data_IF_712842944270
#
_entry.id   IF_712842944270
#
_cell.length_a   1.000
_cell.length_b   1.000
_cell.length_c   1.000
_cell.angle_alpha   90.00
_cell.angle_beta   90.00
_cell.angle_gamma   90.00
#
_symmetry.space_group_name_H-M   'P 1'
#
loop_
_entity.id
_entity.type
_entity.pdbx_description
1 polymer ?
#
# COMPACT_ATOMS: atom_id res chain seq x y z
N UNK A 1 11.04 -29.60 18.74
CA UNK A 1 9.69 -29.34 18.80
C UNK A 1 8.43 -29.86 18.85
N UNK A 2 7.62 -29.67 19.76
CA UNK A 2 6.52 -30.17 20.66
C UNK A 2 5.29 -30.46 19.57
N UNK A 3 4.19 -31.24 19.73
CA UNK A 3 3.10 -31.08 18.82
C UNK A 3 2.38 -29.56 19.21
N UNK A 4 2.36 -29.10 20.21
CA UNK A 4 2.15 -27.82 20.80
C UNK A 4 2.22 -26.76 19.95
N UNK A 5 3.89 -26.84 19.66
CA UNK A 5 4.50 -25.81 18.91
C UNK A 5 4.46 -26.20 17.35
N UNK A 6 4.02 -27.25 17.00
CA UNK A 6 3.56 -27.33 15.53
C UNK A 6 2.20 -26.72 15.43
N UNK A 7 1.24 -27.21 15.93
CA UNK A 7 -0.24 -27.31 15.58
C UNK A 7 -0.05 -25.78 15.86
N UNK A 8 0.72 -24.78 16.76
CA UNK A 8 0.74 -23.05 16.67
C UNK A 8 1.55 -22.26 15.38
N UNK A 9 2.00 -23.03 15.20
CA UNK A 9 3.11 -23.02 13.54
C UNK A 9 2.20 -23.24 12.40
N UNK A 10 1.33 -24.05 12.11
CA UNK A 10 0.52 -24.51 11.46
C UNK A 10 -0.25 -23.47 11.44
N UNK A 11 -1.33 -23.11 12.82
CA UNK A 11 -2.54 -21.66 12.65
C UNK A 11 -1.79 -20.40 12.37
N UNK A 12 -0.94 -19.72 12.94
CA UNK A 12 0.22 -18.90 12.27
C UNK A 12 0.16 -18.74 10.53
N UNK A 13 0.59 -20.11 10.06
CA UNK A 13 1.03 -20.20 9.01
C UNK A 13 -0.48 -19.87 7.94
N UNK A 14 -1.56 -20.82 8.52
CA UNK A 14 -2.71 -21.04 7.57
C UNK A 14 -3.66 -19.12 7.89
N UNK A 15 -3.44 -18.35 9.09
CA UNK A 15 -4.09 -17.16 8.68
C UNK A 15 -3.14 -16.38 8.28
N UNK A 16 -1.81 -16.14 8.32
CA UNK A 16 -0.93 -15.43 7.31
C UNK A 16 -1.54 -16.06 5.77
N UNK A 17 -1.35 -17.08 5.33
CA UNK A 17 -2.37 -17.26 3.99
C UNK A 17 -3.06 -16.90 3.94
N UNK A 18 -4.22 -16.98 4.68
CA UNK A 18 -5.71 -15.97 4.50
C UNK A 18 -5.28 -14.42 4.25
N UNK A 19 -4.77 -13.96 4.82
CA UNK A 19 -4.53 -12.38 4.93
C UNK A 19 -4.08 -12.07 3.49
N UNK A 20 -2.76 -12.62 3.08
CA UNK A 20 -2.01 -12.71 2.04
C UNK A 20 -3.10 -12.84 0.71
N UNK A 21 -4.17 -13.99 0.88
CA UNK A 21 -4.86 -13.95 -0.14
C UNK A 21 -5.62 -12.85 -0.47
N UNK A 22 -6.63 -12.32 0.90
CA UNK A 22 -7.46 -11.26 0.34
C UNK A 22 -6.97 -10.37 -0.09
N UNK A 23 -5.61 -9.50 0.16
CA UNK A 23 -5.26 -8.74 -0.56
C UNK A 23 -5.18 -8.83 -2.26
N UNK A 24 -4.56 -10.32 -2.49
CA UNK A 24 -4.12 -10.66 -3.96
C UNK A 24 -5.89 -10.87 -4.48
N UNK A 25 -6.71 -11.15 -3.82
CA UNK A 25 -8.09 -10.96 -4.40
C UNK A 25 -8.83 -9.37 -4.55
N UNK A 26 -8.45 -8.70 -3.72
CA UNK A 26 -8.73 -7.24 -3.68
C UNK A 26 -8.55 -6.79 -5.30
N UNK A 27 -6.97 -6.81 -5.29
CA UNK A 27 -6.19 -6.52 -6.46
C UNK A 27 -7.17 -6.98 -8.09
N UNK A 28 -6.69 -8.43 -7.80
CA UNK A 28 -7.58 -9.03 -9.07
C UNK A 28 -8.69 -8.42 -9.05
N UNK A 29 -9.80 -8.18 -8.10
CA UNK A 29 -11.40 -7.69 -8.20
C UNK A 29 -10.92 -6.07 -8.94
N UNK A 30 -9.98 -5.58 -8.48
CA UNK A 30 -9.62 -3.88 -9.17
C UNK A 30 -9.67 -4.11 -10.44
N UNK A 31 -8.71 -4.32 -10.72
CA UNK A 31 -7.94 -4.59 -12.26
C UNK A 31 -9.06 -4.91 -13.16
N UNK A 32 -9.70 -6.31 -12.81
CA UNK A 32 -11.11 -6.81 -13.64
C UNK A 32 -12.26 -5.53 -13.68
N UNK A 33 -12.55 -4.99 -11.89
CA UNK A 33 -13.18 -3.55 -12.40
C UNK A 33 -12.91 -2.89 -13.16
N UNK A 34 -11.55 -2.64 -13.31
CA UNK A 34 -10.89 -1.31 -14.53
C UNK A 34 -10.75 -1.60 -15.66
N UNK A 35 -10.82 -2.74 -16.49
CA UNK A 35 -10.56 -3.59 -17.48
C UNK A 35 -11.94 -3.51 -18.01
N UNK A 36 -13.03 -3.95 -17.33
CA UNK A 36 -14.45 -3.83 -18.14
C UNK A 36 -15.19 -2.44 -18.28
N UNK A 37 -14.36 -1.28 -18.15
CA UNK A 37 -14.90 -0.04 -17.88
C UNK A 37 -13.82 0.80 -18.55
N UNK A 38 -12.76 -0.01 -19.42
CA UNK A 38 -12.05 0.54 -20.22
C UNK A 38 -10.75 1.59 -19.37
N UNK A 39 -10.72 1.35 -18.47
CA UNK A 39 -9.77 2.51 -16.93
C UNK A 39 -8.29 1.97 -18.00
N UNK A 40 -8.24 0.42 -17.56
CA UNK A 40 -6.76 0.15 -17.87
C UNK A 40 -6.04 0.05 -19.25
N UNK A 41 -6.88 0.59 -20.29
CA UNK A 41 -6.49 1.42 -21.95
C UNK A 41 -6.27 2.66 -21.53
N UNK A 42 -6.56 3.38 -20.73
CA UNK A 42 -6.85 4.55 -20.78
C UNK A 42 -5.55 5.10 -20.87
N UNK A 43 -5.24 6.81 -19.91
CA UNK A 43 -4.19 7.21 -19.86
C UNK A 43 -3.61 7.21 -18.54
N UNK A 44 -2.58 6.99 -18.37
CA UNK A 44 -1.68 7.14 -16.95
C UNK A 44 -1.79 8.46 -16.37
N UNK A 45 -1.87 9.20 -16.93
CA UNK A 45 -1.18 10.71 -16.39
C UNK A 45 -3.03 11.11 -15.31
N UNK A 46 -3.80 10.60 -16.11
CA UNK A 46 -5.74 10.68 -15.84
C UNK A 46 -5.31 9.77 -14.31
N UNK A 47 -4.57 8.75 -14.17
CA UNK A 47 -5.02 8.07 -12.72
C UNK A 47 -4.03 8.69 -11.50
N UNK A 48 -2.70 9.10 -12.42
CA UNK A 48 -1.91 10.64 -11.43
C UNK A 48 -2.75 11.62 -11.14
N UNK A 49 -3.65 12.13 -11.63
CA UNK A 49 -4.62 13.64 -11.16
C UNK A 49 -5.45 12.86 -10.36
N UNK A 50 -6.26 11.80 -10.40
CA UNK A 50 -7.09 11.36 -9.53
C UNK A 50 -6.57 10.85 -8.11
N UNK A 51 -5.16 10.07 -8.32
CA UNK A 51 -4.71 9.89 -7.30
C UNK A 51 -4.24 11.47 -6.36
N UNK A 52 -4.05 12.28 -7.18
CA UNK A 52 -3.98 13.60 -5.97
C UNK A 52 -5.12 14.10 -5.77
N UNK A 53 -5.79 13.54 -6.21
CA UNK A 53 -7.76 14.13 -6.13
C UNK A 53 -7.78 13.23 -4.57
N UNK A 54 -7.75 11.81 -4.22
CA UNK A 54 -8.08 11.09 -3.43
C UNK A 54 -7.07 11.36 -1.70
N UNK A 55 -5.70 12.08 -2.41
CA UNK A 55 -5.17 12.76 -1.48
C UNK A 55 -5.54 13.88 -0.82
N UNK A 56 -6.32 14.91 -1.70
CA UNK A 56 -7.16 15.74 -1.19
C UNK A 56 -8.44 15.40 -0.34
N UNK A 57 -8.86 14.10 -0.94
CA UNK A 57 -10.09 13.90 0.14
C UNK A 57 -9.44 13.26 1.47
N UNK A 58 -8.49 12.59 1.53
CA UNK A 58 -7.69 11.88 2.74
C UNK A 58 -7.32 13.19 3.22
N UNK A 59 -6.88 14.34 2.78
CA UNK A 59 -6.19 15.63 3.83
C UNK A 59 -7.81 16.25 4.50
N UNK A 60 -8.48 16.34 3.52
CA UNK A 60 -9.75 16.99 4.09
C UNK A 60 -10.38 16.52 5.49
N UNK A 61 -10.47 15.02 5.37
CA UNK A 61 -11.09 14.01 5.81
C UNK A 61 -10.21 14.41 7.37
N UNK A 62 -9.23 14.02 7.16
CA UNK A 62 -7.98 14.32 8.06
C UNK A 62 -8.34 15.09 8.98
N UNK A 63 -8.36 16.76 8.49
CA UNK A 63 -8.31 17.96 9.12
C UNK A 63 -10.11 18.31 9.66
N UNK A 64 -10.66 17.49 9.06
CA UNK A 64 -12.31 17.54 9.60
C UNK A 64 -12.53 16.49 10.72
N UNK A 65 -11.63 15.67 11.45
CA UNK A 65 -11.75 14.71 11.85
C UNK A 65 -12.89 13.91 11.55
N UNK A 66 -13.10 13.48 10.44
CA UNK A 66 -14.30 12.24 9.98
C UNK A 66 -13.62 10.80 9.17
N UNK A 67 -13.60 9.86 10.38
CA UNK A 67 -12.82 8.53 10.42
C UNK A 67 -13.16 8.48 9.22
N UNK A 68 -14.66 7.95 8.72
CA UNK A 68 -15.26 6.71 7.73
C UNK A 68 -14.68 8.12 6.56
N UNK A 69 -14.51 8.82 5.98
CA UNK A 69 -13.47 9.46 4.83
C UNK A 69 -12.30 9.59 5.03
N UNK A 70 -11.57 9.04 6.03
CA UNK A 70 -10.11 8.79 6.04
C UNK A 70 -9.87 7.24 5.63
N UNK A 71 -11.22 6.93 5.99
CA UNK A 71 -10.42 5.21 6.06
C UNK A 71 -11.23 4.94 4.59
N UNK A 72 -12.20 5.57 3.79
CA UNK A 72 -12.49 5.53 2.06
C UNK A 72 -11.66 6.06 1.63
N UNK A 73 -10.99 6.96 1.85
CA UNK A 73 -9.64 8.10 0.77
C UNK A 73 -8.22 7.12 0.73
N UNK A 74 -8.16 5.70 2.13
CA UNK A 74 -6.92 5.09 2.34
C UNK A 74 -7.45 3.97 1.33
N UNK A 75 -8.75 3.61 1.04
CA UNK A 75 -8.85 2.41 0.21
C UNK A 75 -9.00 3.26 -1.50
N UNK A 76 -9.49 4.44 -1.82
CA UNK A 76 -9.10 5.38 -2.95
C UNK A 76 -7.91 5.25 -3.81
N UNK A 77 -7.29 6.08 -2.77
CA UNK A 77 -5.66 6.11 -3.21
C UNK A 77 -5.29 4.43 -3.93
N UNK A 78 -5.50 3.35 -3.03
CA UNK A 78 -5.08 1.99 -3.26
C UNK A 78 -5.40 1.77 -4.57
N UNK A 79 -6.94 1.73 -4.99
CA UNK A 79 -7.92 1.65 -6.48
C UNK A 79 -6.95 1.67 -7.19
N UNK A 80 -6.37 3.40 -7.11
CA UNK A 80 -5.58 4.20 -8.18
C UNK A 80 -4.51 4.14 -8.38
N UNK A 81 -4.12 3.18 -7.69
CA UNK A 81 -2.17 3.43 -7.45
C UNK A 81 -2.36 1.58 -8.25
N UNK A 82 -3.37 0.34 -7.66
CA UNK A 82 -3.52 -0.85 -8.62
C UNK A 82 -3.49 -0.47 -9.80
N UNK A 83 -4.74 0.35 -10.46
CA UNK A 83 -4.32 0.82 -11.70
C UNK A 83 -3.88 1.28 -12.43
N UNK A 84 -3.37 2.36 -12.32
CA UNK A 84 -2.07 3.18 -12.24
C UNK A 84 -1.09 1.82 -12.44
N UNK A 85 -0.50 1.44 -11.64
CA UNK A 85 0.59 0.20 -12.41
C UNK A 85 0.44 -0.54 -12.89
N UNK A 86 -1.31 -1.06 -13.32
CA UNK A 86 -1.68 -1.84 -14.76
C UNK A 86 -1.47 -1.16 -15.97
N UNK A 87 -1.94 0.16 -16.00
CA UNK A 87 -1.68 1.09 -16.89
C UNK A 87 -0.14 1.24 -17.68
N UNK A 88 0.77 0.86 -17.08
CA UNK A 88 2.54 1.17 -16.85
C UNK A 88 3.09 0.31 -17.43
N UNK A 89 2.25 -1.49 -17.34
CA UNK A 89 2.77 -2.50 -17.33
C UNK A 89 3.48 -3.29 -15.85
N UNK A 90 2.94 -2.76 -14.57
CA UNK A 90 3.66 -3.02 -13.53
C UNK A 90 2.69 -3.86 -12.84
N UNK A 91 3.00 -4.62 -11.74
CA UNK A 91 2.22 -5.43 -10.87
C UNK A 91 2.27 -5.17 -9.93
N UNK A 92 1.42 -4.60 -9.02
CA UNK A 92 1.36 -3.61 -8.13
C UNK A 92 1.78 -4.60 -6.54
N UNK A 93 1.54 -5.81 -6.97
CA UNK A 93 2.07 -6.83 -5.61
C UNK A 93 3.60 -6.95 -5.46
N UNK A 94 4.07 -6.76 -6.66
CA UNK A 94 5.77 -6.68 -6.85
C UNK A 94 6.42 -5.17 -6.70
N UNK A 95 5.45 -4.41 -7.14
CA UNK A 95 6.16 -2.91 -6.53
C UNK A 95 5.89 -2.75 -4.97
N UNK A 96 4.87 -3.61 -4.24
CA UNK A 96 5.06 -3.61 -2.99
C UNK A 96 5.42 -4.27 -2.21
N UNK A 97 6.08 -5.41 -3.08
CA UNK A 97 6.91 -6.15 -1.88
C UNK A 97 8.79 -5.83 -2.29
N UNK A 98 8.93 -5.28 -3.69
CA UNK A 98 10.06 -4.50 -3.36
C UNK A 98 10.22 -3.38 -2.91
N UNK A 99 9.36 -2.66 -2.66
CA UNK A 99 9.29 -1.78 -1.59
C UNK A 99 9.29 -2.05 -0.05
N UNK A 100 9.22 -2.78 0.28
CA UNK A 100 9.61 -3.37 1.71
C UNK A 100 11.04 -4.39 1.35
N UNK A 101 11.08 -5.21 0.94
CA UNK A 101 12.84 -5.43 0.71
C UNK A 101 13.60 -4.36 0.99
N UNK A 102 12.97 -3.00 0.46
CA UNK A 102 14.02 -1.70 0.48
C UNK A 102 13.72 -1.34 1.97
N UNK A 103 13.01 -1.61 2.69
CA UNK A 103 12.77 -0.88 4.16
C UNK A 103 12.96 -1.33 5.12
N UNK A 104 12.90 -3.02 4.82
CA UNK A 104 13.22 -3.73 6.20
C UNK A 104 14.16 -3.79 6.54
N UNK A 105 15.36 -3.16 5.96
CA UNK A 105 16.98 -2.99 6.34
C UNK A 105 17.65 -2.17 6.50
N UNK A 106 16.67 -1.05 6.53
CA UNK A 106 17.37 0.37 7.09
C UNK A 106 17.61 0.65 8.34
N UNK A 107 19.07 1.18 7.87
CA UNK A 107 19.41 1.79 9.46
C UNK A 107 18.89 3.33 9.37
N UNK A 108 18.49 3.88 10.73
CA UNK A 108 17.90 4.97 10.60
C UNK A 108 17.33 5.52 12.57
N UNK A 109 16.92 6.43 13.20
CA UNK A 109 16.26 6.41 13.80
C UNK A 109 14.43 6.91 13.62
N UNK A 110 13.68 6.82 14.32
CA UNK A 110 12.52 7.78 14.10
C UNK A 110 12.56 8.59 15.17
N UNK A 111 12.34 9.79 14.33
CA UNK A 111 11.88 11.30 14.75
C UNK A 111 10.57 12.10 14.69
N UNK A 112 9.83 12.21 15.79
CA UNK A 112 8.51 12.46 15.90
C UNK A 112 7.60 12.01 14.34
N UNK A 113 7.76 10.49 14.91
CA UNK A 113 6.96 9.10 14.45
C UNK A 113 7.46 9.15 12.70
N UNK A 114 8.24 9.81 12.56
CA UNK A 114 8.79 9.48 10.99
C UNK A 114 10.41 8.98 10.54
N UNK A 115 10.62 7.88 10.14
CA UNK A 115 11.55 7.37 10.30
C UNK A 115 13.19 7.65 8.84
N UNK A 116 13.41 8.18 9.58
CA UNK A 116 14.91 9.15 9.09
C UNK A 116 15.75 8.30 9.35
N UNK A 117 16.58 8.26 7.44
CA UNK A 117 17.80 7.41 7.88
C UNK A 117 19.01 7.67 8.16
N UNK A 118 19.82 7.03 8.46
CA UNK A 118 21.53 7.18 9.04
C UNK A 118 22.03 8.44 8.49
N UNK A 119 22.35 8.12 6.65
CA UNK A 119 22.45 9.06 5.72
C UNK A 119 22.18 10.64 6.25
N UNK A 120 20.76 10.58 6.49
CA UNK A 120 20.28 11.86 6.81
C UNK A 120 20.30 12.65 8.04
N UNK A 121 20.88 12.06 8.95
CA UNK A 121 21.02 12.35 10.15
C UNK A 121 22.32 13.07 10.21
N UNK A 122 23.31 13.01 9.50
CA UNK A 122 24.78 13.81 9.63
C UNK A 122 24.99 15.25 9.27
N UNK A 123 23.77 15.71 8.71
CA UNK A 123 23.53 17.08 8.00
C UNK A 123 23.31 18.03 9.30
N UNK A 124 22.95 18.09 10.34
CA UNK A 124 22.25 18.64 11.47
C UNK A 124 23.35 19.18 12.57
N UNK A 125 24.66 19.33 12.07
CA UNK A 125 25.74 20.37 12.91
C UNK A 125 26.40 21.22 11.51
N UNK A 126 25.76 21.98 11.58
CA UNK A 126 26.66 23.10 10.58
C UNK A 126 26.12 24.12 11.66
#
# INVERSE_FOLDING_TARGET
MDKSELDKMMGDAFENAKASYHLYDAVKNIKKWGAVRGITDGNPSRQLNKLTEELGELAEGFNKKVPEQVEDSLGDMFVVMALFAEQNGLDIVDCIQTAYETIKDREGKTVDGVFVKSADLEDEQC
#
